data_IF_081299713219
#
_entry.id   IF_081299713219
#
_cell.length_a   1.000
_cell.length_b   1.000
_cell.length_c   1.000
_cell.angle_alpha   90.00
_cell.angle_beta   90.00
_cell.angle_gamma   90.00
#
_symmetry.space_group_name_H-M   'P 1'
#
loop_
_entity.id
_entity.type
_entity.pdbx_description
1 polymer ?
#
# COMPACT_ATOMS: atom_id res chain seq x y z
N UNK A 1 18.74 -6.64 7.21
CA UNK A 1 19.64 -6.94 6.11
C UNK A 1 18.41 -7.68 5.08
N UNK A 2 17.11 -8.05 5.36
CA UNK A 2 16.41 -8.49 4.65
C UNK A 2 15.40 -7.60 4.01
N UNK A 3 15.16 -6.97 4.37
CA UNK A 3 14.21 -5.04 3.85
C UNK A 3 14.71 -4.60 2.86
N UNK A 4 15.93 -4.89 2.56
CA UNK A 4 16.73 -4.23 1.62
C UNK A 4 16.80 -5.36 0.53
N UNK A 5 16.77 -6.62 0.55
CA UNK A 5 16.96 -7.33 -0.46
C UNK A 5 15.86 -7.40 -1.34
N UNK A 6 14.34 -7.52 -0.45
CA UNK A 6 13.44 -7.29 -1.02
C UNK A 6 13.09 -6.37 -1.71
N UNK A 7 13.51 -5.19 -1.46
CA UNK A 7 13.16 -3.57 -1.94
C UNK A 7 14.29 -3.86 -3.35
N UNK A 8 15.36 -4.30 -3.62
CA UNK A 8 16.37 -4.82 -4.04
C UNK A 8 15.48 -5.48 -5.26
N UNK A 9 14.62 -6.66 -5.09
CA UNK A 9 14.53 -7.34 -5.54
C UNK A 9 13.32 -6.69 -6.43
N UNK A 10 12.25 -6.08 -6.24
CA UNK A 10 11.62 -5.10 -6.51
C UNK A 10 12.14 -4.16 -7.70
N UNK A 11 13.09 -3.17 -7.10
CA UNK A 11 13.47 -2.03 -7.33
C UNK A 11 12.91 -0.87 -7.06
N UNK A 12 12.92 -1.01 -5.92
CA UNK A 12 11.78 -0.32 -5.42
C UNK A 12 12.42 0.38 -3.61
N UNK A 13 12.47 1.16 -3.14
CA UNK A 13 12.89 2.20 -2.11
C UNK A 13 11.82 2.47 -1.35
N UNK A 14 11.62 1.88 0.08
CA UNK A 14 10.69 2.24 1.29
C UNK A 14 10.72 1.79 2.22
N UNK A 15 12.12 1.27 2.65
CA UNK A 15 12.69 1.41 4.31
C UNK A 15 13.02 2.68 4.69
N UNK A 16 12.29 3.08 5.70
CA UNK A 16 12.88 4.49 6.64
C UNK A 16 11.39 4.77 7.08
N UNK A 17 11.63 5.43 7.87
CA UNK A 17 10.28 6.31 8.72
C UNK A 17 10.48 7.29 8.45
N UNK A 18 9.59 8.04 8.59
CA UNK A 18 8.77 9.33 8.13
C UNK A 18 7.66 10.16 8.53
N UNK A 19 8.26 10.81 9.37
CA UNK A 19 7.05 11.92 10.12
C UNK A 19 6.29 12.80 9.47
N UNK A 20 5.09 12.83 9.87
CA UNK A 20 4.37 13.98 9.51
C UNK A 20 5.31 15.88 9.27
N UNK A 21 4.95 16.45 8.58
CA UNK A 21 5.51 17.84 8.39
C UNK A 21 5.11 18.80 9.94
N UNK A 22 3.71 18.34 9.84
CA UNK A 22 2.59 19.14 10.68
C UNK A 22 2.00 18.49 11.38
N UNK A 23 1.29 18.81 12.87
CA UNK A 23 0.50 17.84 13.55
C UNK A 23 -0.58 17.60 12.59
N UNK A 24 -0.51 16.83 11.92
CA UNK A 24 -1.95 16.30 11.57
C UNK A 24 -2.32 14.66 12.47
N UNK A 25 -3.38 15.41 13.43
CA UNK A 25 -3.59 14.87 14.45
C UNK A 25 -3.98 13.10 14.55
N UNK A 26 -4.50 13.12 13.42
CA UNK A 26 -4.89 12.17 13.24
C UNK A 26 -4.50 10.69 12.12
N UNK A 27 -3.63 11.07 11.73
CA UNK A 27 -2.43 10.13 10.25
C UNK A 27 -1.28 9.91 11.29
N UNK A 28 -0.93 8.69 11.62
CA UNK A 28 0.27 7.73 12.11
C UNK A 28 1.61 8.25 10.92
N UNK A 29 2.41 8.16 11.23
CA UNK A 29 3.92 8.40 10.65
C UNK A 29 3.65 7.17 9.76
N UNK A 30 4.74 7.55 8.55
CA UNK A 30 4.68 6.39 7.66
C UNK A 30 6.10 5.18 8.35
N UNK A 31 5.08 4.29 8.59
CA UNK A 31 6.20 2.91 8.98
C UNK A 31 6.01 1.70 7.65
N UNK A 32 6.63 1.09 7.40
CA UNK A 32 6.40 0.21 6.05
C UNK A 32 6.44 -1.21 6.84
N UNK A 33 5.25 -2.11 6.13
CA UNK A 33 5.32 -2.96 7.11
C UNK A 33 5.84 -4.12 6.77
N UNK A 34 6.91 -4.88 7.68
CA UNK A 34 8.09 -5.45 7.63
C UNK A 34 7.79 -6.84 6.39
N UNK A 35 8.74 -7.06 5.74
CA UNK A 35 8.78 -8.13 4.73
C UNK A 35 7.66 -9.61 5.35
N UNK A 36 8.93 -9.77 6.96
CA UNK A 36 8.36 -11.27 6.71
C UNK A 36 7.21 -11.19 7.74
N UNK A 37 6.27 -10.08 7.98
CA UNK A 37 4.94 -10.50 8.64
C UNK A 37 4.40 -10.64 7.28
N UNK A 38 4.57 -9.53 6.18
CA UNK A 38 3.34 -10.40 5.14
C UNK A 38 3.79 -11.23 4.40
N UNK A 39 4.47 -12.26 4.41
CA UNK A 39 5.20 -13.56 4.23
C UNK A 39 4.49 -14.82 5.55
N UNK A 40 4.25 -14.17 6.49
CA UNK A 40 3.62 -14.94 8.00
C UNK A 40 1.66 -14.79 7.07
N UNK A 41 1.46 -13.72 7.13
CA UNK A 41 0.01 -13.12 6.68
C UNK A 41 -0.10 -13.95 5.36
N UNK A 42 0.79 -14.14 4.52
CA UNK A 42 -0.02 -14.55 2.99
C UNK A 42 0.25 -16.02 3.00
N UNK A 43 1.11 -16.54 4.42
CA UNK A 43 1.07 -17.94 4.29
C UNK A 43 -0.34 -18.18 4.74
N UNK A 44 -1.29 -17.77 5.29
CA UNK A 44 -2.60 -18.34 6.05
C UNK A 44 -3.71 -17.44 5.42
N UNK A 45 -3.39 -16.11 4.67
CA UNK A 45 -4.50 -15.76 4.04
C UNK A 45 -4.31 -15.95 2.68
N UNK A 46 -5.26 -16.23 1.83
CA UNK A 46 -5.64 -16.43 0.76
C UNK A 46 -6.08 -15.22 -0.30
N UNK A 47 -5.25 -14.72 -1.62
CA UNK A 47 -5.83 -14.19 -2.54
C UNK A 47 -5.89 -14.67 -3.91
N UNK A 48 -7.26 -14.11 -4.31
CA UNK A 48 -7.59 -15.22 -5.49
C UNK A 48 -7.53 -13.73 -7.00
N UNK A 49 -7.30 -14.65 -8.14
CA UNK A 49 -7.35 -13.44 -8.88
C UNK A 49 -8.47 -12.59 -9.29
N UNK A 50 -9.36 -13.03 -8.82
CA UNK A 50 -10.94 -11.96 -8.76
C UNK A 50 -10.63 -11.19 -7.66
N UNK A 51 -9.68 -10.98 -7.00
CA UNK A 51 -9.32 -10.21 -5.94
C UNK A 51 -9.28 -8.44 -6.40
N UNK A 52 -9.36 -7.22 -5.76
CA UNK A 52 -8.44 -6.35 -6.07
C UNK A 52 -8.20 -5.40 -4.46
N UNK A 53 -7.05 -5.51 -4.64
CA UNK A 53 -7.02 -4.87 -3.13
C UNK A 53 -6.79 -2.84 -2.90
N UNK A 54 -6.89 -2.85 -1.63
CA UNK A 54 -6.80 -1.37 -1.52
C UNK A 54 -5.81 -1.27 -0.31
N UNK A 55 -4.61 -0.84 -0.08
CA UNK A 55 -3.44 -0.32 0.53
C UNK A 55 -4.05 0.91 1.18
N UNK A 56 -4.59 1.27 2.19
CA UNK A 56 -4.53 2.12 3.07
C UNK A 56 -3.64 3.00 3.86
N UNK A 57 -2.77 4.06 3.67
CA UNK A 57 -1.89 4.32 4.33
C UNK A 57 -0.89 4.02 3.77
N UNK A 58 -0.75 3.46 2.46
CA UNK A 58 0.23 2.67 1.34
C UNK A 58 2.16 3.02 1.96
N UNK A 59 1.71 4.46 2.11
CA UNK A 59 3.05 4.82 1.90
C UNK A 59 3.98 4.60 0.51
N UNK A 60 5.13 4.26 0.84
CA UNK A 60 6.20 4.28 -0.22
C UNK A 60 5.76 3.04 -1.30
N UNK A 61 4.64 2.68 -1.02
CA UNK A 61 4.04 1.27 -1.53
C UNK A 61 4.61 -0.28 -1.37
N UNK A 62 4.79 -0.42 -0.63
CA UNK A 62 5.72 -1.82 0.10
C UNK A 62 4.53 -2.95 -0.09
N UNK A 63 3.69 -2.55 0.56
CA UNK A 63 2.75 -3.69 0.69
C UNK A 63 1.78 -3.80 -0.75
N UNK A 64 1.52 -2.91 -1.43
CA UNK A 64 0.88 -2.71 -2.82
C UNK A 64 2.04 -3.50 -3.76
N UNK A 65 3.53 -3.42 -3.93
CA UNK A 65 4.03 -3.85 -4.45
C UNK A 65 4.93 -5.63 -4.64
N UNK A 66 4.34 -5.96 -2.83
CA UNK A 66 4.70 -7.15 -2.87
C UNK A 66 3.37 -8.18 -2.88
N UNK A 67 2.15 -7.42 -2.88
CA UNK A 67 1.29 -8.27 -3.53
C UNK A 67 0.72 -8.04 -4.72
N UNK A 68 1.07 -7.32 -5.62
CA UNK A 68 1.12 -7.15 -7.02
C UNK A 68 1.69 -7.99 -7.39
N UNK A 69 3.10 -8.48 -6.86
CA UNK A 69 3.99 -9.19 -7.65
C UNK A 69 4.12 -10.31 -7.02
N UNK A 70 3.15 -10.76 -5.98
CA UNK A 70 3.26 -12.31 -5.64
C UNK A 70 2.25 -12.64 -5.64
N UNK A 71 1.00 -12.18 -5.60
CA UNK A 71 -0.63 -12.61 -6.32
C UNK A 71 -0.81 -12.01 -8.05
N UNK A 72 -0.56 -11.15 -8.25
CA UNK A 72 -0.43 -10.66 -9.98
C UNK A 72 -2.42 -10.27 -10.15
N UNK A 73 -2.67 -9.65 -9.11
CA UNK A 73 -3.94 -9.00 -9.04
C UNK A 73 -3.67 -7.76 -8.59
N UNK A 74 -5.10 -6.74 -9.34
CA UNK A 74 -5.02 -5.65 -9.48
C UNK A 74 -4.80 -4.78 -7.55
N UNK A 75 -4.12 -3.56 -7.35
CA UNK A 75 -4.30 -3.40 -5.99
C UNK A 75 -3.90 -1.54 -6.33
N UNK A 76 -4.70 -0.70 -5.60
CA UNK A 76 -4.80 0.66 -5.09
C UNK A 76 -4.18 0.51 -3.84
N UNK A 77 -2.90 1.75 -3.66
CA UNK A 77 -2.83 2.23 -2.96
C UNK A 77 -2.64 4.16 -2.63
N UNK A 78 -4.12 4.11 -1.52
CA UNK A 78 -4.10 5.36 -1.31
C UNK A 78 -2.93 5.72 -0.06
N UNK A 79 -2.24 7.30 -0.56
CA UNK A 79 -1.14 8.06 0.28
C UNK A 79 -1.58 9.38 0.50
N UNK A 80 -1.69 10.05 1.64
CA UNK A 80 -2.27 11.31 2.42
C UNK A 80 -0.73 12.06 2.35
N UNK A 81 0.40 12.10 2.19
CA UNK A 81 1.51 12.70 2.51
C UNK A 81 1.88 12.90 0.71
N UNK A 82 2.20 13.79 0.30
CA UNK A 82 2.50 14.54 -1.06
C UNK A 82 4.04 13.75 -1.74
N UNK A 83 4.78 13.82 -0.50
CA UNK A 83 6.35 13.47 -0.54
C UNK A 83 6.38 12.47 -0.28
N UNK A 84 5.83 11.58 0.24
CA UNK A 84 6.00 9.99 0.10
C UNK A 84 4.70 9.49 -1.17
N UNK A 85 3.50 10.04 -1.55
CA UNK A 85 3.51 9.67 -2.65
C UNK A 85 4.19 9.55 -4.03
N UNK A 86 4.71 11.02 -4.05
CA UNK A 86 6.13 11.17 -5.35
C UNK A 86 6.94 9.57 -4.79
N UNK A 87 7.23 9.15 -4.04
CA UNK A 87 8.08 8.17 -3.90
C UNK A 87 7.16 7.24 -4.69
N UNK A 88 6.34 6.62 -4.13
CA UNK A 88 5.43 5.59 -4.28
C UNK A 88 5.57 5.61 -6.03
N UNK A 89 4.77 6.93 -6.70
CA UNK A 89 5.07 6.98 -8.18
C UNK A 89 6.19 6.45 -8.70
N UNK A 90 7.32 7.32 -8.15
CA UNK A 90 9.00 7.19 -8.59
C UNK A 90 8.97 5.32 -8.62
N UNK A 91 8.72 4.52 -7.50
CA UNK A 91 9.02 3.06 -7.28
C UNK A 91 8.21 2.49 -8.17
N UNK A 92 7.03 2.74 -8.66
CA UNK A 92 6.16 2.12 -9.39
C UNK A 92 6.42 2.19 -10.86
N UNK A 93 7.19 3.14 -10.88
CA UNK A 93 7.83 3.48 -12.54
C UNK A 93 8.80 2.41 -12.45
N UNK A 94 9.64 2.46 -11.45
CA UNK A 94 10.94 1.03 -11.41
C UNK A 94 10.78 -0.03 -11.52
N UNK A 95 9.51 -0.08 -10.68
CA UNK A 95 9.20 -1.64 -10.54
C UNK A 95 7.99 -2.44 -11.76
N UNK A 96 7.36 -1.41 -12.53
CA UNK A 96 6.68 -1.72 -13.95
C UNK A 96 7.99 -2.24 -15.04
N UNK A 97 9.01 -1.48 -14.74
CA UNK A 97 10.44 -2.00 -15.75
C UNK A 97 10.84 -3.42 -15.25
N UNK A 98 11.01 -3.84 -14.27
CA UNK A 98 10.82 -5.50 -13.77
C UNK A 98 9.93 -6.20 -13.94
N UNK A 99 8.46 -5.66 -13.61
CA UNK A 99 7.40 -6.55 -13.69
C UNK A 99 6.28 -6.44 -14.76
N UNK A 100 6.84 -6.31 -15.72
CA UNK A 100 6.59 -6.25 -17.01
C UNK A 100 5.16 -7.32 -17.63
N UNK A 101 5.27 -8.38 -17.01
CA UNK A 101 4.92 -9.79 -17.53
C UNK A 101 3.74 -9.86 -16.53
N UNK A 102 3.13 -9.09 -15.33
CA UNK A 102 2.22 -9.22 -14.70
C UNK A 102 1.40 -7.93 -15.22
N UNK A 103 0.00 -8.56 -16.36
CA UNK A 103 -0.66 -7.55 -16.80
C UNK A 103 -2.20 -6.47 -15.90
N UNK A 104 -2.00 -7.36 -14.32
CA UNK A 104 -2.71 -6.78 -13.59
C UNK A 104 -2.59 -5.33 -13.51
N UNK A 105 -2.91 -4.26 -13.07
CA UNK A 105 -3.15 -3.17 -13.21
C UNK A 105 -2.58 -3.05 -11.44
N UNK A 106 -1.37 -1.61 -10.81
CA UNK A 106 -1.23 -1.24 -9.64
C UNK A 106 -1.33 0.05 -10.07
N UNK A 107 -2.30 1.15 -9.04
CA UNK A 107 -2.33 2.41 -8.95
C UNK A 107 -2.36 3.11 -8.12
N UNK A 108 -1.53 4.44 -7.95
CA UNK A 108 -1.46 5.12 -6.60
C UNK A 108 -2.63 6.60 -6.35
N UNK A 109 -2.99 6.52 -5.58
CA UNK A 109 -3.82 7.60 -5.66
C UNK A 109 -3.20 8.43 -4.37
N UNK A 110 -3.74 10.22 -4.49
CA UNK A 110 -2.92 11.05 -3.54
C UNK A 110 -4.25 11.52 -2.78
N UNK A 111 -4.49 10.82 -1.44
CA UNK A 111 -5.57 11.68 -0.89
C UNK A 111 -5.79 10.90 0.65
N UNK A 112 -6.63 11.86 1.40
CA UNK A 112 -7.33 11.13 2.68
C UNK A 112 -8.02 9.76 2.35
N UNK A 113 -7.58 9.22 3.55
CA UNK A 113 -8.04 7.71 3.43
C UNK A 113 -9.95 7.43 3.53
N UNK A 114 -10.11 8.35 4.36
CA UNK A 114 -11.90 8.57 4.71
C UNK A 114 -12.44 9.75 3.30
N UNK A 115 -11.38 9.77 2.06
CA UNK A 115 -12.16 10.15 0.81
C UNK A 115 -11.99 9.50 -0.32
N UNK A 116 -11.32 8.40 0.30
CA UNK A 116 -11.46 7.37 -0.96
C UNK A 116 -12.52 6.43 -1.35
N UNK A 117 -13.20 6.77 -2.52
CA UNK A 117 -14.70 6.21 -2.78
C UNK A 117 -14.05 4.52 -3.31
N UNK A 118 -14.92 4.21 -2.74
CA UNK A 118 -14.62 2.53 -2.82
C UNK A 118 -15.51 1.95 -4.22
N UNK A 119 -14.54 1.58 -5.02
CA UNK A 119 -15.46 1.26 -6.10
C UNK A 119 -15.52 -0.55 -6.03
N UNK A 120 -17.31 -0.89 -7.04
CA UNK A 120 -17.84 -1.79 -6.85
C UNK A 120 -17.07 -2.84 -7.08
N UNK A 121 -15.21 -3.09 -7.60
CA UNK A 121 -14.64 -4.19 -7.52
C UNK A 121 -13.69 -4.23 -6.69
N UNK A 122 -13.39 -3.20 -5.58
CA UNK A 122 -12.92 -3.32 -4.19
C UNK A 122 -13.23 -4.52 -3.49
N UNK A 123 -12.37 -5.26 -2.82
CA UNK A 123 -12.77 -6.05 -1.51
C UNK A 123 -11.75 -7.13 -1.22
N UNK A 124 -10.60 -6.32 -0.77
CA UNK A 124 -9.51 -6.81 -0.12
C UNK A 124 -9.48 -4.96 0.18
N UNK A 125 -9.30 -5.05 1.66
CA UNK A 125 -8.70 -4.11 2.26
C UNK A 125 -7.60 -4.20 3.67
N UNK A 126 -6.66 -3.54 3.15
CA UNK A 126 -5.27 -3.82 3.95
C UNK A 126 -5.02 -2.04 4.85
N UNK A 127 -4.69 -2.65 6.03
CA UNK A 127 -4.05 -1.23 6.97
C UNK A 127 -2.84 -1.97 7.94
N UNK A 128 -2.08 -1.26 7.96
CA UNK A 128 -0.64 -1.44 8.81
C UNK A 128 -0.66 0.38 9.83
N UNK A 129 -1.67 0.30 10.85
CA UNK A 129 -1.66 1.33 11.66
C UNK A 129 -1.75 3.03 10.73
N UNK A 130 -2.44 3.14 9.63
CA UNK A 130 -2.03 4.26 9.18
C UNK A 130 -2.26 5.39 9.76
N UNK A 131 -3.77 5.71 10.21
CA UNK A 131 -4.36 6.32 11.17
C UNK A 131 -4.97 6.13 12.63
N UNK A 132 -5.87 7.45 12.76
CA UNK A 132 -6.32 7.23 13.94
C UNK A 132 -7.59 6.50 14.18
N UNK A 133 -8.24 5.97 15.37
CA UNK A 133 -9.53 5.15 14.99
C UNK A 133 -10.81 6.00 14.55
N UNK A 134 -10.85 7.19 14.52
CA UNK A 134 -11.78 8.37 14.40
C UNK A 134 -11.85 7.99 12.61
N UNK A 135 -10.84 8.25 12.03
CA UNK A 135 -10.28 8.23 10.46
C UNK A 135 -10.87 7.19 10.14
N UNK A 136 -10.02 5.55 10.79
CA UNK A 136 -10.82 4.17 10.81
C UNK A 136 -12.07 4.14 10.23
N UNK A 137 -12.95 4.65 11.58
CA UNK A 137 -14.18 4.45 11.37
C UNK A 137 -15.14 4.97 10.33
N UNK A 138 -14.10 6.27 9.16
CA UNK A 138 -14.95 6.90 8.32
C UNK A 138 -14.40 6.04 7.26
N UNK A 139 -13.56 5.39 7.30
CA UNK A 139 -13.04 4.40 6.17
C UNK A 139 -13.90 3.16 5.91
N UNK A 140 -14.27 2.80 6.95
CA UNK A 140 -14.80 1.43 7.50
C UNK A 140 -16.65 1.72 6.94
N UNK A 141 -17.15 3.04 7.26
CA UNK A 141 -18.56 3.22 6.86
C UNK A 141 -18.36 3.60 5.08
N UNK A 142 -17.30 4.08 4.63
CA UNK A 142 -17.18 3.58 3.03
C UNK A 142 -16.93 2.37 2.50
N UNK A 143 -16.91 1.65 3.45
CA UNK A 143 -16.83 0.16 2.68
C UNK A 143 -17.79 -0.91 2.88
N UNK A 144 -18.86 -0.42 4.12
CA UNK A 144 -19.84 -1.14 4.16
C UNK A 144 -20.98 -0.51 3.52
#
# INVERSE_FOLDING_TARGET
>A
MGEIKYDKKFSIKTTGIKEWHHEVIHYNRCEPTPYHALDRLFKHYKLHKTDRLVDFGSGRGRVAFYIHNRFHIPVVGIEAQDDIFDQAINNKKRYRQRAKHIEAPIYFEYGLAENYEIEPMDNRFYFFNPFSAEVFKKVVDNIL
#
